data_IF_702324115218
#
_entry.id   IF_702324115218
#
_cell.length_a   1.000
_cell.length_b   1.000
_cell.length_c   1.000
_cell.angle_alpha   90.00
_cell.angle_beta   90.00
_cell.angle_gamma   90.00
#
_symmetry.space_group_name_H-M   'P 1'
#
loop_
_entity.id
_entity.type
_entity.pdbx_description
1 polymer ?
2 polymer ?
3 non-polymer ?
4 water ?
#
# COMPACT_ATOMS: atom_id res chain seq x y z
N UNK A 2 23.33 6.02 4.04
CA UNK A 2 23.21 7.21 4.98
C UNK A 2 23.98 7.03 6.28
N UNK A 3 24.52 5.82 6.53
CA UNK A 3 25.51 5.47 7.62
C UNK A 3 24.90 5.03 8.99
N UNK A 4 24.72 3.71 9.15
CA UNK A 4 23.98 3.16 10.27
C UNK A 4 22.47 3.37 10.17
N UNK A 5 22.05 3.95 9.04
CA UNK A 5 20.63 4.11 8.74
C UNK A 5 20.03 2.73 8.47
N UNK A 6 18.82 2.48 8.98
CA UNK A 6 18.08 1.24 8.74
C UNK A 6 16.64 1.56 8.43
N UNK A 7 15.92 0.59 7.92
CA UNK A 7 14.48 0.67 7.69
C UNK A 7 13.86 -0.05 8.92
N UNK A 8 12.64 0.36 9.31
CA UNK A 8 11.94 -0.41 10.32
C UNK A 8 11.63 -1.82 9.85
N UNK A 9 11.28 -2.72 10.75
CA UNK A 9 10.80 -3.98 10.20
C UNK A 9 9.46 -3.75 9.49
N UNK A 10 9.18 -4.46 8.40
CA UNK A 10 7.97 -4.21 7.66
C UNK A 10 6.72 -4.64 8.42
N UNK A 11 5.54 -4.21 7.95
CA UNK A 11 4.32 -4.59 8.62
C UNK A 11 4.13 -6.12 8.58
N UNK A 12 3.49 -6.69 9.60
CA UNK A 12 3.22 -8.13 9.64
C UNK A 12 2.32 -8.49 8.53
N UNK A 13 2.50 -9.69 7.98
CA UNK A 13 1.62 -10.19 6.99
C UNK A 13 1.00 -11.51 7.43
N UNK A 14 1.33 -11.98 8.63
CA UNK A 14 0.60 -13.05 9.24
C UNK A 14 0.60 -12.85 10.74
N UNK A 15 -0.49 -13.26 11.35
CA UNK A 15 -0.69 -13.18 12.79
C UNK A 15 -1.60 -14.33 13.17
N UNK A 16 -1.02 -15.48 13.58
CA UNK A 16 -1.87 -16.64 13.94
C UNK A 16 -2.94 -16.44 14.98
N UNK A 17 -2.79 -15.43 15.87
CA UNK A 17 -3.81 -15.16 16.88
C UNK A 17 -4.85 -14.08 16.49
N UNK A 18 -4.79 -13.60 15.24
CA UNK A 18 -5.73 -12.64 14.66
C UNK A 18 -6.80 -13.39 13.89
N UNK A 19 -8.10 -13.16 14.19
CA UNK A 19 -9.21 -13.75 13.44
C UNK A 19 -9.20 -13.39 11.93
N UNK A 20 -9.44 -14.40 11.09
CA UNK A 20 -9.28 -14.31 9.63
C UNK A 20 -10.58 -14.80 8.96
N UNK A 21 -10.91 -14.27 7.77
CA UNK A 21 -11.97 -14.86 6.95
C UNK A 21 -11.60 -14.71 5.47
N UNK A 22 -12.21 -15.53 4.61
CA UNK A 22 -12.09 -15.37 3.18
C UNK A 22 -13.41 -14.95 2.54
N UNK A 23 -13.76 -13.68 2.51
CA UNK A 23 -15.07 -13.31 2.02
C UNK A 23 -15.02 -13.15 0.50
N UNK A 24 -16.19 -13.12 -0.10
CA UNK A 24 -16.31 -12.81 -1.53
C UNK A 24 -15.70 -11.45 -1.89
N UNK A 25 -15.81 -10.52 -1.00
CA UNK A 25 -15.23 -9.19 -1.18
C UNK A 25 -13.73 -9.15 -1.03
N UNK A 26 -13.17 -10.04 -0.22
CA UNK A 26 -11.71 -10.15 -0.09
C UNK A 26 -11.10 -10.88 -1.26
N UNK A 27 -11.82 -11.85 -1.80
CA UNK A 27 -11.37 -12.53 -2.99
C UNK A 27 -11.33 -11.54 -4.18
N UNK A 28 -12.38 -10.73 -4.34
CA UNK A 28 -12.38 -9.67 -5.35
C UNK A 28 -11.28 -8.63 -5.10
N UNK A 29 -11.07 -8.21 -3.86
CA UNK A 29 -9.94 -7.32 -3.58
C UNK A 29 -8.62 -7.86 -4.09
N UNK A 30 -8.39 -9.17 -4.00
CA UNK A 30 -7.13 -9.71 -4.45
C UNK A 30 -7.18 -9.90 -5.97
N UNK A 31 -8.30 -10.44 -6.42
CA UNK A 31 -8.49 -10.87 -7.83
C UNK A 31 -8.64 -9.70 -8.76
N UNK A 32 -9.35 -8.67 -8.34
CA UNK A 32 -9.61 -7.57 -9.24
C UNK A 32 -8.73 -6.39 -8.85
N UNK A 33 -9.00 -5.83 -7.65
CA UNK A 33 -8.46 -4.55 -7.23
C UNK A 33 -6.93 -4.51 -7.07
N UNK A 34 -6.31 -5.60 -6.59
CA UNK A 34 -4.86 -5.64 -6.41
C UNK A 34 -4.17 -6.07 -7.71
N UNK A 35 -4.68 -7.10 -8.40
CA UNK A 35 -4.05 -7.49 -9.69
C UNK A 35 -4.05 -6.32 -10.67
N UNK A 36 -5.05 -5.44 -10.57
CA UNK A 36 -5.20 -4.30 -11.50
C UNK A 36 -4.16 -3.24 -11.20
N UNK A 37 -4.03 -2.90 -9.91
CA UNK A 37 -3.14 -1.83 -9.50
C UNK A 37 -1.71 -2.35 -9.59
N UNK A 38 -1.49 -3.65 -9.37
CA UNK A 38 -0.14 -4.19 -9.32
C UNK A 38 0.58 -4.10 -10.66
N UNK A 39 -0.17 -4.42 -11.70
CA UNK A 39 0.23 -4.32 -13.11
C UNK A 39 0.37 -2.94 -13.68
N UNK A 40 -0.26 -1.95 -13.06
CA UNK A 40 -0.20 -0.58 -13.56
C UNK A 40 1.24 -0.03 -13.76
N UNK A 41 1.39 0.79 -14.80
CA UNK A 41 2.67 1.49 -15.10
C UNK A 41 3.31 2.31 -13.94
N UNK A 42 2.45 2.79 -13.04
CA UNK A 42 2.89 3.56 -11.91
C UNK A 42 2.89 2.77 -10.58
N UNK A 43 2.74 1.43 -10.60
CA UNK A 43 2.71 0.62 -9.36
C UNK A 43 4.03 0.53 -8.63
N UNK A 44 5.14 0.64 -9.36
CA UNK A 44 6.44 0.20 -8.88
C UNK A 44 6.97 0.81 -7.58
N UNK A 45 6.79 2.14 -7.33
CA UNK A 45 7.17 2.70 -6.03
C UNK A 45 6.39 2.13 -4.84
N UNK A 46 5.24 1.48 -5.10
CA UNK A 46 4.31 1.02 -4.07
C UNK A 46 4.23 -0.50 -3.86
N UNK A 47 5.03 -1.22 -4.63
CA UNK A 47 5.09 -2.70 -4.59
C UNK A 47 5.90 -3.30 -3.48
N UNK A 48 6.57 -2.48 -2.66
CA UNK A 48 7.34 -2.87 -1.52
C UNK A 48 7.37 -1.75 -0.51
N UNK A 49 7.75 -2.08 0.73
CA UNK A 49 7.98 -0.96 1.62
C UNK A 49 8.98 0.09 1.11
N UNK A 50 8.68 1.37 1.41
CA UNK A 50 9.61 2.39 1.09
C UNK A 50 10.98 2.10 1.72
N UNK A 51 11.97 1.96 0.84
CA UNK A 51 13.35 1.74 1.24
C UNK A 51 14.01 3.11 1.40
N UNK A 52 13.92 3.62 2.61
CA UNK A 52 14.41 4.93 2.90
C UNK A 52 15.93 5.01 2.89
N UNK A 53 16.58 3.88 3.14
CA UNK A 53 18.02 3.78 3.14
C UNK A 53 18.48 3.96 1.69
N UNK A 54 17.91 3.19 0.80
CA UNK A 54 18.31 3.20 -0.60
C UNK A 54 18.00 4.52 -1.31
N UNK A 55 16.78 5.00 -1.09
CA UNK A 55 16.28 6.20 -1.66
C UNK A 55 16.83 7.45 -0.97
N UNK A 56 17.67 7.26 0.04
CA UNK A 56 18.24 8.33 0.87
C UNK A 56 17.20 9.33 1.40
N UNK A 57 16.26 8.79 2.16
CA UNK A 57 15.11 9.53 2.70
C UNK A 57 15.07 9.29 4.20
N UNK A 58 16.05 9.85 4.94
CA UNK A 58 16.18 9.53 6.36
C UNK A 58 15.07 10.11 7.22
N UNK A 59 14.32 11.06 6.72
CA UNK A 59 13.17 11.55 7.49
C UNK A 59 11.87 10.80 7.20
N UNK A 60 11.90 9.83 6.29
CA UNK A 60 10.67 9.19 5.86
C UNK A 60 9.94 8.66 7.10
N UNK A 61 10.65 7.90 7.88
CA UNK A 61 10.07 7.13 8.99
C UNK A 61 10.09 7.95 10.27
N UNK A 62 10.54 9.20 10.19
CA UNK A 62 10.25 10.20 11.19
C UNK A 62 8.83 10.76 10.97
N UNK A 63 8.41 10.95 9.70
CA UNK A 63 7.10 11.52 9.38
C UNK A 63 6.03 10.45 9.31
N UNK A 64 6.38 9.29 8.74
CA UNK A 64 5.44 8.18 8.51
C UNK A 64 5.61 7.09 9.50
N UNK A 65 4.63 7.02 10.40
CA UNK A 65 4.65 6.10 11.49
C UNK A 65 3.78 4.92 11.28
N UNK A 66 2.89 4.92 10.30
CA UNK A 66 2.07 3.76 10.00
C UNK A 66 2.31 3.44 8.51
N UNK A 67 3.47 2.83 8.17
CA UNK A 67 3.79 2.58 6.78
C UNK A 67 2.91 1.47 6.19
N UNK A 68 2.63 1.58 4.89
CA UNK A 68 1.87 0.56 4.22
C UNK A 68 2.21 0.64 2.76
N UNK A 69 2.20 -0.52 2.12
CA UNK A 69 2.53 -0.67 0.70
C UNK A 69 1.75 -1.87 0.10
N UNK A 70 1.73 -1.97 -1.23
CA UNK A 70 0.94 -2.96 -1.89
C UNK A 70 1.57 -4.32 -1.81
N UNK A 71 2.88 -4.35 -1.59
CA UNK A 71 3.56 -5.60 -1.32
C UNK A 71 3.03 -6.29 -0.05
N UNK A 72 2.94 -5.48 0.97
CA UNK A 72 2.30 -5.87 2.23
C UNK A 72 0.85 -6.29 2.09
N UNK A 73 0.03 -5.48 1.45
CA UNK A 73 -1.38 -5.73 1.22
C UNK A 73 -1.52 -7.05 0.43
N UNK A 74 -0.70 -7.24 -0.56
CA UNK A 74 -0.78 -8.48 -1.38
C UNK A 74 -0.53 -9.75 -0.58
N UNK A 75 0.55 -9.76 0.19
CA UNK A 75 0.89 -10.86 1.07
C UNK A 75 -0.24 -11.07 2.10
N UNK A 76 -0.83 -9.99 2.61
CA UNK A 76 -1.95 -10.16 3.56
C UNK A 76 -3.17 -10.81 2.90
N UNK A 77 -3.45 -10.42 1.67
CA UNK A 77 -4.61 -10.95 0.99
C UNK A 77 -4.33 -12.42 0.68
N UNK A 78 -3.12 -12.72 0.23
CA UNK A 78 -2.72 -14.12 -0.07
C UNK A 78 -2.69 -15.04 1.15
N UNK A 79 -2.29 -14.50 2.29
CA UNK A 79 -2.24 -15.26 3.54
C UNK A 79 -3.52 -15.16 4.34
N UNK A 80 -4.59 -14.67 3.74
CA UNK A 80 -5.91 -14.52 4.38
C UNK A 80 -5.81 -13.91 5.79
N UNK A 81 -5.16 -12.76 5.85
CA UNK A 81 -4.85 -12.04 7.09
C UNK A 81 -6.07 -11.30 7.62
N UNK A 82 -6.96 -10.94 6.71
CA UNK A 82 -8.09 -10.04 6.98
C UNK A 82 -9.36 -10.73 7.45
N UNK A 83 -10.12 -10.03 8.29
CA UNK A 83 -11.47 -10.46 8.66
C UNK A 83 -12.49 -9.97 7.63
N UNK A 84 -12.29 -8.76 7.14
CA UNK A 84 -13.23 -8.17 6.18
C UNK A 84 -12.56 -7.20 5.23
N UNK A 85 -13.31 -6.87 4.18
CA UNK A 85 -12.81 -6.02 3.08
C UNK A 85 -12.48 -4.59 3.58
N UNK A 86 -13.18 -4.08 4.58
CA UNK A 86 -12.91 -2.76 5.10
C UNK A 86 -11.48 -2.68 5.67
N UNK A 87 -11.01 -3.75 6.32
CA UNK A 87 -9.64 -3.75 6.89
C UNK A 87 -8.62 -3.50 5.79
N UNK A 88 -8.90 -4.12 4.65
CA UNK A 88 -8.00 -4.09 3.48
C UNK A 88 -8.02 -2.77 2.77
N UNK A 89 -9.23 -2.28 2.54
CA UNK A 89 -9.43 -0.97 1.96
C UNK A 89 -8.73 0.05 2.81
N UNK A 90 -8.79 -0.06 4.13
CA UNK A 90 -8.08 0.86 4.96
C UNK A 90 -6.56 0.87 4.82
N UNK A 91 -5.97 -0.29 4.55
CA UNK A 91 -4.55 -0.37 4.29
C UNK A 91 -4.24 0.38 2.99
N UNK A 92 -5.08 0.20 1.96
CA UNK A 92 -4.89 0.97 0.72
C UNK A 92 -4.93 2.49 0.96
N UNK A 93 -5.86 2.95 1.82
CA UNK A 93 -5.96 4.34 2.08
C UNK A 93 -4.80 4.87 2.90
N UNK A 94 -4.21 3.99 3.75
CA UNK A 94 -3.04 4.35 4.54
C UNK A 94 -1.88 4.54 3.58
N UNK A 95 -1.71 3.66 2.63
CA UNK A 95 -0.64 3.82 1.65
C UNK A 95 -0.75 5.11 0.83
N UNK A 96 -1.94 5.42 0.32
CA UNK A 96 -2.10 6.68 -0.46
C UNK A 96 -1.89 7.89 0.44
N UNK A 97 -2.44 7.88 1.67
CA UNK A 97 -2.33 9.06 2.51
C UNK A 97 -0.89 9.34 2.92
N UNK A 98 -0.14 8.28 3.26
CA UNK A 98 1.26 8.39 3.58
C UNK A 98 2.01 9.11 2.48
N UNK A 99 1.72 8.77 1.24
CA UNK A 99 2.42 9.39 0.09
C UNK A 99 2.09 10.92 0.00
N UNK A 100 0.83 11.24 0.14
CA UNK A 100 0.35 12.63 0.08
C UNK A 100 0.88 13.47 1.29
N UNK A 101 0.98 12.85 2.48
CA UNK A 101 1.63 13.43 3.63
C UNK A 101 3.12 13.73 3.34
N UNK A 102 3.86 12.73 2.89
CA UNK A 102 5.30 12.88 2.87
C UNK A 102 5.77 13.78 1.73
N UNK A 103 5.08 13.68 0.61
CA UNK A 103 5.45 14.37 -0.61
C UNK A 103 4.57 15.63 -0.76
N UNK A 104 4.71 16.34 -1.86
CA UNK A 104 4.00 17.61 -2.09
C UNK A 104 3.23 17.53 -3.42
N UNK A 105 2.09 18.24 -3.49
CA UNK A 105 1.28 18.17 -4.67
C UNK A 105 2.12 18.42 -5.90
N UNK A 106 1.81 17.70 -6.97
CA UNK A 106 2.51 17.85 -8.24
C UNK A 106 3.71 16.98 -8.41
N UNK A 107 4.34 16.53 -7.29
CA UNK A 107 5.49 15.59 -7.30
C UNK A 107 5.14 14.39 -8.14
N UNK A 108 6.09 13.85 -8.87
CA UNK A 108 5.83 12.65 -9.70
C UNK A 108 5.16 11.59 -8.83
N UNK A 109 5.69 11.36 -7.62
CA UNK A 109 5.17 10.25 -6.81
C UNK A 109 3.67 10.45 -6.52
N UNK A 110 3.30 11.71 -6.34
CA UNK A 110 1.90 12.07 -5.98
C UNK A 110 0.96 11.83 -7.19
N UNK A 111 1.44 12.09 -8.43
CA UNK A 111 0.72 11.76 -9.65
C UNK A 111 0.58 10.27 -9.84
N UNK A 112 1.60 9.51 -9.47
CA UNK A 112 1.51 8.04 -9.54
C UNK A 112 0.42 7.51 -8.60
N UNK A 113 0.40 8.02 -7.34
CA UNK A 113 -0.50 7.56 -6.30
C UNK A 113 -1.92 7.88 -6.74
N UNK A 114 -2.15 9.13 -7.17
CA UNK A 114 -3.43 9.59 -7.68
C UNK A 114 -3.91 8.76 -8.88
N UNK A 115 -3.08 8.46 -9.86
CA UNK A 115 -3.51 7.53 -10.90
C UNK A 115 -3.98 6.18 -10.34
N UNK A 116 -3.21 5.64 -9.39
CA UNK A 116 -3.52 4.36 -8.79
C UNK A 116 -4.78 4.43 -7.94
N UNK A 117 -4.91 5.49 -7.19
CA UNK A 117 -6.11 5.68 -6.42
C UNK A 117 -7.38 5.84 -7.26
N UNK A 118 -7.28 6.58 -8.35
CA UNK A 118 -8.39 6.67 -9.31
C UNK A 118 -8.86 5.30 -9.72
N UNK A 119 -7.91 4.47 -10.05
CA UNK A 119 -8.15 3.17 -10.58
C UNK A 119 -8.78 2.27 -9.44
N UNK A 120 -8.16 2.36 -8.25
CA UNK A 120 -8.59 1.69 -7.02
C UNK A 120 -10.08 1.85 -6.84
N UNK A 121 -10.50 3.11 -6.61
CA UNK A 121 -11.87 3.53 -6.51
C UNK A 121 -12.81 3.09 -7.67
N UNK A 122 -12.38 3.21 -8.92
CA UNK A 122 -13.22 2.67 -9.99
C UNK A 122 -13.57 1.21 -9.70
N UNK A 123 -12.55 0.43 -9.28
CA UNK A 123 -12.67 -1.00 -9.11
C UNK A 123 -13.47 -1.35 -7.85
N UNK A 124 -13.42 -0.46 -6.85
CA UNK A 124 -14.01 -0.73 -5.53
C UNK A 124 -15.49 -0.38 -5.51
N UNK A 125 -15.90 0.38 -6.52
CA UNK A 125 -17.28 0.79 -6.70
C UNK A 125 -18.11 -0.46 -6.90
N UNK A 126 -17.49 -1.44 -7.58
CA UNK A 126 -18.10 -2.65 -8.09
C UNK A 126 -17.81 -3.83 -7.17
N UNK A 127 -17.33 -3.55 -5.96
CA UNK A 127 -17.20 -4.54 -4.86
C UNK A 127 -18.57 -5.15 -4.66
N UNK A 128 -18.66 -6.49 -4.84
CA UNK A 128 -19.95 -7.15 -4.65
C UNK A 128 -20.35 -7.12 -3.16
N UNK A 129 -21.62 -6.91 -2.81
CA UNK A 129 -21.97 -6.98 -1.37
C UNK A 129 -21.78 -8.38 -0.72
N UNK B 1 15.87 15.36 -10.06
CA UNK B 1 14.56 15.72 -9.49
C UNK B 1 14.72 15.32 -8.03
N UNK B 2 13.62 14.93 -7.37
CA UNK B 2 13.70 14.43 -6.01
C UNK B 2 12.42 14.37 -5.19
N UNK B 3 12.11 13.16 -4.70
CA UNK B 3 11.57 12.88 -3.32
C UNK B 3 12.52 13.24 -2.20
N UNK B 4 12.06 13.94 -1.19
CA UNK B 4 13.00 14.77 -0.40
C UNK B 4 13.99 13.97 0.42
X LIG C 1 1.10 8.24 8.98
X LIG C 1 1.76 7.01 8.69
X LIG C 1 1.30 8.56 10.44
X LIG C 1 2.59 9.12 10.66
#
# INVERSE_FOLDING_TARGET
>A
GAMGSTNPPPPETSNPNKPKRQTNQLQYLLRVVLKTLWKHQFAWPFQQPVDAVKLNLPDYYKIIKTPMDMGTIKKRLENNYYWNAQECIQDFNTMFTNCYIYNKPGDDIVLMAEALEKLFLQKINELPTEE
>B
GGKAPRKQ
>C hetero
1 EDO C1 O1 C2 O2
#
